data_IF_692498061871
#
_entry.id   IF_692498061871
#
_cell.length_a   1.000
_cell.length_b   1.000
_cell.length_c   1.000
_cell.angle_alpha   90.00
_cell.angle_beta   90.00
_cell.angle_gamma   90.00
#
_symmetry.space_group_name_H-M   'P 1'
#
loop_
_entity.id
_entity.type
_entity.pdbx_description
1 polymer ?
#
# COMPACT_ATOMS: atom_id res chain seq x y z
N UNK A 1 11.07 15.98 11.15
CA UNK A 1 11.91 15.22 11.89
C UNK A 1 13.11 14.73 10.88
N UNK A 2 14.94 14.95 10.31
CA UNK A 2 16.00 14.62 9.82
C UNK A 2 15.73 13.38 10.46
N UNK A 3 15.85 12.36 9.12
CA UNK A 3 16.05 11.21 9.26
C UNK A 3 17.81 10.86 9.83
N UNK A 4 17.87 10.22 10.87
CA UNK A 4 19.41 10.02 11.39
C UNK A 4 19.80 8.67 10.91
N UNK A 5 20.37 8.46 10.54
CA UNK A 5 21.45 7.74 9.93
C UNK A 5 22.70 7.00 10.47
N UNK A 6 22.92 5.93 11.51
CA UNK A 6 23.75 5.67 12.15
C UNK A 6 24.60 4.46 11.39
N UNK A 7 26.28 4.14 11.56
CA UNK A 7 26.56 3.23 11.27
C UNK A 7 26.38 2.08 12.22
N UNK A 8 25.75 1.39 12.08
CA UNK A 8 25.59 -0.24 12.76
C UNK A 8 27.17 -1.33 12.90
N UNK A 9 27.40 -2.02 13.83
CA UNK A 9 28.67 -3.06 13.72
C UNK A 9 27.67 -4.80 12.96
N UNK A 10 26.48 -4.67 13.22
CA UNK A 10 25.55 -5.70 12.70
C UNK A 10 25.40 -5.52 11.03
N UNK A 11 26.07 -6.50 9.99
CA UNK A 11 25.53 -6.14 9.10
C UNK A 11 23.77 -7.17 8.37
N UNK A 12 23.07 -6.14 7.95
CA UNK A 12 22.02 -6.35 7.44
C UNK A 12 21.46 -6.41 5.77
N UNK A 13 21.89 -7.59 5.39
CA UNK A 13 21.54 -7.44 3.93
C UNK A 13 19.88 -7.75 3.63
N UNK A 14 19.36 -6.91 2.50
CA UNK A 14 18.19 -6.83 2.31
C UNK A 14 18.04 -6.17 0.96
N UNK A 15 17.58 -7.76 0.04
CA UNK A 15 17.01 -6.92 -1.08
C UNK A 15 16.44 -5.78 -1.87
N UNK A 16 15.73 -5.18 -0.78
CA UNK A 16 14.92 -4.26 -0.58
C UNK A 16 15.09 -2.90 0.06
N UNK A 17 16.25 -2.63 -0.05
CA UNK A 17 16.71 -1.35 0.79
C UNK A 17 15.95 -0.28 0.23
N UNK A 18 15.77 -0.02 -0.98
CA UNK A 18 15.05 1.01 -1.31
C UNK A 18 13.71 1.70 -0.04
N UNK A 19 12.89 0.17 -0.10
CA UNK A 19 11.62 -0.28 0.66
C UNK A 19 11.69 0.21 1.68
N UNK A 20 12.87 -0.02 2.75
CA UNK A 20 13.62 0.00 4.21
C UNK A 20 13.31 1.45 4.29
N UNK A 21 13.66 2.14 3.31
CA UNK A 21 14.06 3.83 3.48
C UNK A 21 12.54 4.46 3.73
N UNK A 22 11.60 3.88 2.58
CA UNK A 22 10.48 4.22 2.23
C UNK A 22 9.36 4.19 3.58
N UNK A 23 9.52 2.81 4.11
CA UNK A 23 9.10 2.29 5.32
C UNK A 23 8.93 2.76 6.60
N UNK A 24 10.67 3.33 6.33
CA UNK A 24 10.51 4.36 7.96
C UNK A 24 10.30 5.65 7.45
N UNK A 25 10.40 6.14 6.50
CA UNK A 25 9.74 7.63 6.32
C UNK A 25 8.13 7.80 5.94
N UNK A 26 7.22 6.62 5.92
CA UNK A 26 6.07 6.79 5.79
C UNK A 26 5.63 6.81 7.14
N UNK A 27 6.27 5.57 8.07
CA UNK A 27 6.00 5.28 9.80
C UNK A 27 6.74 7.06 10.73
N UNK A 28 7.57 7.22 10.14
CA UNK A 28 7.97 8.47 10.83
C UNK A 28 7.18 10.01 10.50
N UNK A 29 6.18 9.63 9.77
CA UNK A 29 5.80 10.82 9.22
C UNK A 29 4.06 10.49 9.77
N UNK A 30 3.97 9.20 10.58
CA UNK A 30 2.15 8.50 10.79
C UNK A 30 1.05 8.35 9.07
N UNK A 31 1.61 7.95 8.07
CA UNK A 31 1.17 8.61 6.69
C UNK A 31 0.76 6.81 6.83
N UNK A 32 0.82 5.86 7.79
CA UNK A 32 0.50 4.30 7.71
C UNK A 32 -0.67 4.15 8.50
N UNK A 33 -0.90 5.44 9.48
CA UNK A 33 -1.98 5.38 10.71
C UNK A 33 -3.47 4.70 10.10
N UNK A 34 -3.83 5.58 9.16
CA UNK A 34 -4.91 5.03 8.53
C UNK A 34 -5.32 3.85 8.86
N UNK A 35 -4.11 2.85 8.21
CA UNK A 35 -4.21 0.98 8.18
C UNK A 35 -4.66 0.75 9.75
N UNK A 36 -4.98 1.37 10.49
CA UNK A 36 -5.32 1.21 12.20
C UNK A 36 -6.82 0.79 12.12
N UNK A 37 -7.07 1.76 10.99
CA UNK A 37 -9.37 1.91 11.01
C UNK A 37 -9.19 0.44 10.58
N UNK A 38 -8.46 -0.40 10.14
CA UNK A 38 -9.11 -1.55 9.12
C UNK A 38 -9.24 -2.74 10.10
N UNK A 39 -8.00 -2.43 11.55
CA UNK A 39 -8.37 -3.49 12.03
C UNK A 39 -9.89 -3.99 13.09
N UNK A 40 -10.82 -3.28 12.78
CA UNK A 40 -12.40 -2.99 13.25
C UNK A 40 -12.85 -4.34 12.29
N UNK A 41 -12.03 -5.06 10.96
CA UNK A 41 -12.79 -5.73 10.23
C UNK A 41 -12.60 -7.07 11.20
N UNK A 42 -14.16 -7.35 11.32
CA UNK A 42 -14.36 -8.65 12.04
C UNK A 42 -13.96 -10.09 11.22
N UNK A 43 -12.85 -10.52 11.32
CA UNK A 43 -12.14 -11.74 11.03
C UNK A 43 -11.41 -12.70 11.96
N UNK A 44 -11.19 -13.89 11.86
CA UNK A 44 -10.53 -14.78 12.28
C UNK A 44 -8.98 -14.24 12.42
N UNK A 45 -8.53 -13.37 13.68
CA UNK A 45 -7.25 -12.75 13.96
C UNK A 45 -6.23 -13.59 14.50
N UNK A 46 -4.96 -14.07 14.08
CA UNK A 46 -4.23 -14.71 15.07
C UNK A 46 -2.57 -14.39 15.25
N UNK A 47 -1.84 -13.94 14.02
CA UNK A 47 -0.76 -13.51 14.37
C UNK A 47 -0.29 -12.21 13.97
N UNK A 48 -1.38 -11.77 12.77
CA UNK A 48 -1.27 -10.32 11.78
C UNK A 48 -3.03 -9.92 12.23
N UNK A 49 -2.87 -8.20 12.44
CA UNK A 49 -4.33 -7.70 12.20
C UNK A 49 -4.30 -7.30 11.01
N UNK A 50 -5.98 -7.02 10.63
CA UNK A 50 -6.46 -6.89 8.99
C UNK A 50 -5.89 -5.83 8.91
N UNK A 51 -5.30 -4.42 9.32
CA UNK A 51 -4.55 -3.41 9.11
C UNK A 51 -2.68 -4.05 8.43
N UNK A 52 -2.07 -4.52 9.80
CA UNK A 52 -1.00 -5.39 9.47
C UNK A 52 -0.74 -6.24 7.66
N UNK A 53 -2.03 -7.24 7.72
CA UNK A 53 -2.26 -7.93 6.29
C UNK A 53 -2.15 -6.45 5.03
N UNK A 54 -3.01 -5.62 5.11
CA UNK A 54 -3.30 -4.27 4.49
C UNK A 54 -1.96 -3.97 4.06
N UNK A 55 -0.90 -3.50 4.67
CA UNK A 55 0.75 -3.29 4.85
C UNK A 55 0.73 -4.06 3.86
N UNK A 56 1.20 -5.25 4.14
CA UNK A 56 1.48 -5.99 3.43
C UNK A 56 1.39 -6.41 1.99
N UNK A 57 0.05 -6.32 1.89
CA UNK A 57 -0.31 -6.07 0.10
C UNK A 57 0.22 -4.80 -0.06
N UNK A 58 0.31 -3.34 0.49
CA UNK A 58 0.60 -2.25 0.12
C UNK A 58 2.39 -2.44 -0.10
N UNK A 59 2.78 -3.04 0.67
CA UNK A 59 3.97 -3.19 0.18
C UNK A 59 4.75 -4.40 -0.81
N UNK A 60 3.12 -5.16 -0.90
CA UNK A 60 3.52 -5.51 -2.24
C UNK A 60 2.95 -4.51 -3.91
N UNK A 61 2.35 -3.81 -3.68
CA UNK A 61 2.70 -2.95 -4.43
C UNK A 61 3.83 -1.62 -4.76
N UNK A 62 4.12 -1.40 -3.71
CA UNK A 62 5.12 -0.38 -3.50
C UNK A 62 6.82 -1.42 -4.35
N UNK A 63 6.49 -2.64 -3.72
CA UNK A 63 7.77 -3.06 -4.89
C UNK A 63 7.68 -3.44 -6.46
N UNK A 64 6.57 -2.97 -6.92
CA UNK A 64 6.51 -3.08 -8.26
C UNK A 64 5.54 -4.62 -8.44
N UNK A 65 5.50 -5.60 -7.70
CA UNK A 65 5.11 -6.84 -8.09
C UNK A 65 3.38 -6.89 -8.26
N UNK A 66 3.20 -7.97 -9.47
CA UNK A 66 2.05 -7.93 -10.33
C UNK A 66 1.13 -8.87 -9.52
N UNK A 67 1.44 -9.54 -8.77
CA UNK A 67 0.94 -10.13 -8.32
C UNK A 67 1.30 -10.65 -6.54
N UNK A 68 0.21 -10.70 -5.52
CA UNK A 68 0.09 -11.01 -3.69
C UNK A 68 1.09 -12.12 -3.73
N UNK A 69 1.17 -13.07 -4.85
CA UNK A 69 1.74 -13.99 -4.45
C UNK A 69 3.35 -14.44 -4.57
N UNK A 70 3.73 -13.08 -5.07
CA UNK A 70 5.55 -12.49 -4.87
C UNK A 70 5.72 -12.31 -3.54
N UNK A 71 4.72 -12.30 -2.69
CA UNK A 71 4.65 -12.22 -0.90
C UNK A 71 5.47 -13.08 -0.67
N UNK A 72 4.78 -14.11 -0.61
CA UNK A 72 5.86 -15.47 -0.35
C UNK A 72 7.04 -15.82 -0.43
N UNK A 73 7.07 -15.72 -1.53
CA UNK A 73 8.36 -15.95 -2.20
C UNK A 73 9.56 -14.66 -2.30
N UNK A 74 9.27 -13.91 -2.49
CA UNK A 74 9.98 -12.48 -2.35
C UNK A 74 10.45 -11.74 -0.83
N UNK A 75 9.12 -11.44 -0.68
CA UNK A 75 9.24 -9.88 0.64
C UNK A 75 9.36 -10.95 1.55
N UNK A 76 8.33 -12.02 2.30
CA UNK A 76 8.34 -12.61 3.56
C UNK A 76 9.41 -13.01 4.10
N UNK A 77 10.35 -14.03 2.96
CA UNK A 77 11.68 -14.34 3.37
C UNK A 77 12.74 -13.13 3.42
N UNK A 78 12.49 -11.94 3.75
CA UNK A 78 13.27 -11.26 4.11
C UNK A 78 12.95 -10.51 5.52
N UNK A 79 13.55 -11.28 6.64
CA UNK A 79 13.88 -10.77 7.57
C UNK A 79 14.08 -8.98 8.04
N UNK A 80 14.76 -8.25 7.05
CA UNK A 80 15.24 -7.46 7.76
C UNK A 80 14.19 -6.19 7.02
N UNK A 81 13.57 -6.53 5.63
CA UNK A 81 12.26 -5.87 5.31
C UNK A 81 11.43 -5.64 6.25
N UNK A 82 11.19 -6.82 6.80
CA UNK A 82 9.82 -7.03 7.62
C UNK A 82 10.20 -6.24 8.93
N UNK A 83 11.58 -6.04 9.34
CA UNK A 83 11.82 -4.96 10.70
C UNK A 83 11.99 -3.73 10.18
N UNK A 84 12.11 -3.35 9.11
CA UNK A 84 12.13 -1.70 8.84
C UNK A 84 10.69 -1.82 8.60
N UNK A 85 9.41 -2.42 8.08
CA UNK A 85 8.28 -2.45 8.44
C UNK A 85 7.81 -2.37 9.69
N UNK A 86 8.32 -2.49 10.78
CA UNK A 86 7.75 -2.44 12.24
C UNK A 86 7.02 -3.72 12.24
N UNK A 87 7.84 -5.20 11.31
CA UNK A 87 6.80 -6.86 11.63
C UNK A 87 7.87 -7.01 11.95
N UNK A 88 7.37 -8.52 12.88
CA UNK A 88 8.40 -9.50 13.07
C UNK A 88 8.80 -10.40 11.91
N UNK A 89 6.99 -10.49 10.87
CA UNK A 89 7.32 -11.42 9.67
C UNK A 89 6.52 -10.78 9.25
N UNK A 90 6.10 -10.82 7.79
CA UNK A 90 4.93 -10.49 6.79
C UNK A 90 4.26 -11.68 6.62
N UNK A 91 3.10 -11.12 6.69
CA UNK A 91 2.03 -12.14 6.76
C UNK A 91 1.94 -13.30 5.22
N UNK A 92 0.82 -14.24 5.52
CA UNK A 92 1.04 -14.75 4.50
C UNK A 92 0.26 -14.78 3.23
N UNK A 93 0.58 -14.79 1.84
CA UNK A 93 -0.44 -14.26 1.08
C UNK A 93 -1.98 -14.43 0.98
N UNK A 94 -2.23 -15.56 1.58
CA UNK A 94 -3.53 -16.35 1.78
C UNK A 94 -4.28 -15.64 2.57
N UNK A 95 -3.66 -15.34 3.41
CA UNK A 95 -4.06 -14.51 5.21
C UNK A 95 -4.58 -12.93 4.29
N UNK A 96 -3.28 -12.70 3.83
CA UNK A 96 -3.97 -11.14 3.02
C UNK A 96 -5.10 -10.87 1.78
N UNK A 97 -5.08 -12.21 1.28
CA UNK A 97 -6.68 -12.28 0.32
C UNK A 97 -7.56 -12.63 0.43
N UNK A 98 -7.63 -12.74 1.91
CA UNK A 98 -8.66 -12.98 2.61
C UNK A 98 -9.27 -12.13 3.16
N UNK A 99 -8.15 -10.97 3.45
CA UNK A 99 -8.62 -9.70 4.09
C UNK A 99 -8.45 -8.68 3.14
N UNK A 100 -8.56 -8.96 1.85
CA UNK A 100 -9.12 -7.89 1.05
C UNK A 100 -10.14 -8.45 0.37
N UNK A 101 -10.45 -9.44 0.52
CA UNK A 101 -11.86 -10.67 -0.04
C UNK A 101 -12.90 -10.21 1.37
N UNK A 102 -12.92 -9.93 2.42
CA UNK A 102 -13.20 -9.31 3.50
C UNK A 102 -13.81 -7.90 3.64
N UNK A 103 -13.30 -6.29 2.61
CA UNK A 103 -13.23 -5.80 2.43
C UNK A 103 -15.08 -5.32 1.54
N UNK A 104 -15.82 -4.48 2.48
CA UNK A 104 -17.08 -4.31 1.80
C UNK A 104 -17.29 -2.58 1.59
N UNK A 105 -18.72 -2.58 0.98
CA UNK A 105 -18.28 -0.81 0.72
C UNK A 105 -17.96 -0.25 1.86
N UNK A 106 -17.99 0.25 2.75
CA UNK A 106 -17.63 0.91 4.20
C UNK A 106 -16.29 0.76 4.24
N UNK A 107 -15.85 -0.63 4.54
CA UNK A 107 -14.37 -0.55 4.23
C UNK A 107 -13.44 0.38 3.11
N UNK A 108 -14.13 0.47 1.75
CA UNK A 108 -13.48 1.50 0.73
C UNK A 108 -14.14 2.87 1.17
N UNK A 109 -15.18 2.79 1.59
CA UNK A 109 -15.74 4.57 1.94
C UNK A 109 -14.59 4.80 3.44
N UNK A 110 -13.93 4.02 3.85
CA UNK A 110 -13.06 4.39 5.08
C UNK A 110 -11.74 4.80 4.14
N UNK A 111 -11.16 3.85 3.35
CA UNK A 111 -10.01 4.37 2.25
C UNK A 111 -10.07 4.87 1.65
N UNK A 112 -11.19 5.19 0.64
CA UNK A 112 -11.13 6.44 0.12
C UNK A 112 -11.13 7.89 0.88
N UNK A 113 -11.86 8.09 1.93
CA UNK A 113 -12.03 9.03 2.92
C UNK A 113 -10.20 9.58 3.57
N UNK A 114 -9.77 8.83 3.78
CA UNK A 114 -8.46 8.53 4.22
C UNK A 114 -7.43 8.89 3.10
N UNK A 115 -7.58 8.11 1.61
CA UNK A 115 -7.11 8.59 0.79
C UNK A 115 -6.73 9.84 0.39
N UNK A 116 -7.97 10.96 0.63
CA UNK A 116 -8.78 12.31 0.35
C UNK A 116 -7.83 12.71 1.04
N UNK A 117 -7.91 12.64 2.45
CA UNK A 117 -7.36 13.52 3.55
C UNK A 117 -6.00 13.60 3.40
N UNK A 118 -5.00 12.38 3.04
CA UNK A 118 -3.67 12.37 2.93
C UNK A 118 -3.63 13.10 1.86
N UNK A 119 -4.13 12.78 0.47
CA UNK A 119 -3.88 13.95 -0.62
C UNK A 119 -3.70 15.27 0.10
N UNK A 120 -5.40 15.52 -0.30
CA UNK A 120 -5.68 16.96 0.51
C UNK A 120 -4.39 17.74 1.37
N UNK A 121 -4.07 16.97 2.12
CA UNK A 121 -2.92 17.71 3.41
C UNK A 121 -1.20 17.86 2.81
N UNK A 122 -1.32 16.83 1.72
CA UNK A 122 -0.21 17.19 1.03
C UNK A 122 0.32 17.22 0.05
N UNK A 123 -0.97 17.62 -0.71
CA UNK A 123 -1.01 18.49 -2.45
C UNK A 123 -0.46 19.83 -2.23
N UNK A 124 0.23 19.79 -3.35
CA UNK A 124 0.80 21.50 -3.53
C UNK A 124 -0.68 22.83 -3.88
N UNK A 125 -1.72 22.06 -4.66
CA UNK A 125 -3.07 22.81 -4.85
C UNK A 125 -4.14 23.22 -3.51
N UNK A 126 -3.45 22.98 -2.63
CA UNK A 126 -3.86 23.71 -1.36
C UNK A 126 -2.96 25.37 -1.28
N UNK A 127 -2.22 25.59 -1.68
CA UNK A 127 -1.70 26.72 -1.74
C UNK A 127 -1.23 27.24 -3.24
N UNK A 128 -1.94 26.81 -4.02
CA UNK A 128 -2.07 27.12 -5.88
C UNK A 128 -2.77 28.66 -5.60
N UNK A 129 -1.79 29.12 -6.55
CA UNK A 129 -2.80 30.39 -6.85
C UNK A 129 -3.52 30.43 -8.01
N UNK A 130 -4.81 30.81 -7.76
CA UNK A 130 -6.23 30.43 -8.33
C UNK A 130 -6.52 31.20 -9.24
N UNK A 131 -5.35 32.36 -9.97
CA UNK A 131 -5.55 33.58 -11.05
C UNK A 131 -4.77 32.89 -12.15
N UNK A 132 -3.92 31.53 -11.54
CA UNK A 132 -2.96 31.11 -13.01
C UNK A 132 -3.71 29.99 -13.27
N UNK A 133 -3.40 29.89 -14.27
CA UNK A 133 -3.83 28.23 -15.54
C UNK A 133 -3.62 27.28 -14.46
N UNK A 134 -4.20 26.75 -13.57
CA UNK A 134 -3.84 25.25 -13.39
C UNK A 134 -4.18 23.93 -14.68
N UNK A 135 -3.05 23.03 -15.03
CA UNK A 135 -2.61 22.21 -16.10
C UNK A 135 -3.21 20.86 -15.61
N UNK A 136 -4.45 20.35 -16.28
CA UNK A 136 -5.00 19.40 -15.44
C UNK A 136 -4.84 17.83 -17.22
N UNK A 137 -3.81 17.16 -17.05
CA UNK A 137 -3.94 16.04 -17.68
C UNK A 137 -4.48 14.95 -17.25
N UNK A 138 -5.35 14.11 -18.19
CA UNK A 138 -6.17 13.46 -17.93
C UNK A 138 -5.85 11.83 -19.06
N UNK A 139 -5.42 11.24 -18.08
CA UNK A 139 -5.20 10.02 -19.08
C UNK A 139 -5.78 8.87 -18.47
N UNK A 140 -6.23 7.87 -19.62
CA UNK A 140 -7.28 6.60 -19.15
C UNK A 140 -6.08 5.63 -19.39
N UNK A 141 -5.66 4.72 -18.67
CA UNK A 141 -5.30 3.68 -18.11
C UNK A 141 -6.18 2.28 -18.07
N UNK A 142 -5.83 1.67 -18.77
CA UNK A 142 -6.67 0.41 -19.02
C UNK A 142 -6.43 -0.43 -17.29
N UNK A 143 -7.45 -0.61 -16.34
CA UNK A 143 -7.23 -1.43 -15.85
C UNK A 143 -7.73 -2.86 -15.76
N UNK A 144 -6.89 -4.03 -15.65
CA UNK A 144 -7.00 -4.97 -16.05
C UNK A 144 -7.81 -5.82 -14.91
N UNK A 145 -9.43 -6.53 -14.88
CA UNK A 145 -10.41 -6.94 -14.10
C UNK A 145 -10.49 -8.01 -14.79
N UNK A 146 -10.83 -8.92 -14.44
CA UNK A 146 -11.37 -9.95 -14.30
C UNK A 146 -12.62 -9.20 -15.05
N UNK A 147 -13.87 -10.09 -15.70
CA UNK A 147 -15.33 -10.05 -16.22
C UNK A 147 -15.79 -10.10 -15.31
N UNK A 148 -15.96 -10.82 -14.20
CA UNK A 148 -16.63 -11.02 -13.22
C UNK A 148 -16.44 -9.86 -12.02
N UNK A 149 -15.41 -9.43 -12.03
CA UNK A 149 -15.09 -8.13 -11.18
C UNK A 149 -16.35 -6.97 -11.32
N UNK A 150 -17.16 -7.02 -9.59
CA UNK A 150 -18.49 -5.98 -9.80
C UNK A 150 -17.61 -4.58 -10.58
N UNK A 151 -19.16 -3.94 -11.30
CA UNK A 151 -18.69 -2.52 -12.53
C UNK A 151 -18.02 -2.92 -13.09
N UNK A 152 -16.58 -3.87 -13.84
CA UNK A 152 -16.35 -3.85 -14.73
C UNK A 152 -17.19 -3.73 -15.85
N UNK A 153 -16.29 -2.68 -16.88
CA UNK A 153 -16.87 -2.74 -18.23
C UNK A 153 -15.82 -3.06 -18.96
N UNK A 154 -16.72 -3.42 -20.16
CA UNK A 154 -15.41 -3.03 -21.57
C UNK A 154 -14.80 -1.60 -22.21
N UNK A 155 -13.58 -1.19 -21.52
CA UNK A 155 -13.56 -0.03 -22.75
C UNK A 155 -12.49 -0.37 -23.82
N UNK A 156 -12.87 0.48 -24.40
CA UNK A 156 -12.55 0.41 -25.98
C UNK A 156 -11.39 0.49 -25.80
N UNK A 157 -10.28 -0.04 -25.40
CA UNK A 157 -8.59 0.14 -25.59
C UNK A 157 -8.01 -1.04 -26.92
N UNK A 158 -7.31 -0.22 -27.81
CA UNK A 158 -6.95 -0.52 -29.00
C UNK A 158 -6.58 -2.31 -28.97
N UNK A 159 -7.06 -2.77 -29.78
CA UNK A 159 -6.79 -3.92 -29.93
C UNK A 159 -5.22 -4.76 -30.26
N UNK A 160 -4.55 -4.81 -29.97
CA UNK A 160 -3.44 -4.90 -30.11
C UNK A 160 -2.99 -6.21 -28.98
N UNK A 161 -2.96 -7.58 -28.81
CA UNK A 161 -2.79 -8.76 -28.83
C UNK A 161 -3.26 -9.82 -29.27
#
# INVERSE_FOLDING_TARGET
MKPHFDLTKQEFNTSFAPLCAVGHALWERGDLDILRQFDAIEMKTRDHTPGEKLLDAFLVILAGFPSLALLNTKLRPDPMLAQCWHREVLADQSTVSRTLDAFNSDSLAVLQAGSYAYWHEHTQLVSHDWRKPLFLDLDLTPLLASKHAEESTKGYFDKKT
#
